data_IF_538223899561
#
_entry.id   IF_538223899561
#
_cell.length_a   1.000
_cell.length_b   1.000
_cell.length_c   1.000
_cell.angle_alpha   90.00
_cell.angle_beta   90.00
_cell.angle_gamma   90.00
#
_symmetry.space_group_name_H-M   'P 1'
#
loop_
_entity.id
_entity.type
_entity.pdbx_description
1 polymer ?
#
# COMPACT_ATOMS: atom_id res chain seq x y z
N UNK A 1 -16.18 -38.01 -41.62
CA UNK A 1 -16.19 -37.92 -40.39
C UNK A 1 -15.37 -37.29 -39.48
N UNK A 2 -13.98 -37.93 -39.48
CA UNK A 2 -12.67 -37.29 -39.17
C UNK A 2 -12.39 -36.01 -39.28
N UNK A 3 -12.75 -35.19 -40.36
CA UNK A 3 -12.42 -33.95 -40.59
C UNK A 3 -13.45 -33.07 -39.62
N UNK A 4 -14.44 -33.49 -39.35
CA UNK A 4 -15.53 -33.02 -38.65
C UNK A 4 -15.41 -32.36 -37.17
N UNK A 5 -14.60 -33.64 -36.67
CA UNK A 5 -14.48 -33.95 -35.32
C UNK A 5 -12.96 -33.45 -35.22
N UNK A 6 -11.95 -33.21 -36.00
CA UNK A 6 -10.96 -32.52 -36.04
C UNK A 6 -11.12 -30.94 -35.98
N UNK A 7 -11.72 -30.43 -36.41
CA UNK A 7 -12.65 -28.95 -36.54
C UNK A 7 -13.07 -28.26 -35.72
N UNK A 8 -13.80 -29.06 -35.00
CA UNK A 8 -14.69 -29.17 -33.42
C UNK A 8 -13.56 -29.22 -32.69
N UNK A 9 -12.49 -30.04 -32.71
CA UNK A 9 -11.65 -30.21 -31.65
C UNK A 9 -10.57 -28.56 -31.49
N UNK A 10 -10.62 -28.17 -33.08
CA UNK A 10 -9.36 -27.11 -33.26
C UNK A 10 -10.41 -26.29 -32.52
N UNK A 11 -11.46 -25.86 -33.49
CA UNK A 11 -12.11 -24.82 -32.78
C UNK A 11 -12.53 -24.58 -30.73
N UNK A 12 -13.02 -25.89 -30.33
CA UNK A 12 -12.80 -26.02 -29.14
C UNK A 12 -11.70 -25.61 -28.10
N UNK A 13 -10.51 -26.46 -28.74
CA UNK A 13 -9.32 -25.63 -28.47
C UNK A 13 -9.17 -24.12 -27.89
N UNK A 14 -9.16 -23.61 -29.28
CA UNK A 14 -9.18 -21.72 -29.63
C UNK A 14 -9.97 -21.47 -28.34
N UNK A 15 -11.37 -21.74 -28.29
CA UNK A 15 -12.33 -21.24 -27.39
C UNK A 15 -11.53 -21.58 -25.83
N UNK A 16 -11.19 -22.45 -25.60
CA UNK A 16 -11.04 -23.32 -23.98
C UNK A 16 -9.73 -21.60 -23.80
N UNK A 17 -8.56 -21.86 -24.88
CA UNK A 17 -7.29 -20.73 -24.85
C UNK A 17 -8.09 -19.75 -24.43
N UNK A 18 -8.83 -19.17 -25.25
CA UNK A 18 -9.31 -18.05 -25.29
C UNK A 18 -10.29 -17.33 -23.92
N UNK A 19 -10.97 -18.41 -23.48
CA UNK A 19 -11.75 -18.46 -22.32
C UNK A 19 -10.77 -18.01 -20.99
N UNK A 20 -9.51 -19.34 -20.78
CA UNK A 20 -8.33 -19.54 -19.91
C UNK A 20 -7.77 -18.01 -20.11
N UNK A 21 -7.14 -17.37 -21.09
CA UNK A 21 -7.03 -15.79 -21.34
C UNK A 21 -7.69 -14.76 -20.44
N UNK A 22 -9.55 -14.79 -20.77
CA UNK A 22 -9.86 -14.01 -20.37
C UNK A 22 -10.38 -14.41 -18.35
N UNK A 23 -10.38 -15.27 -18.28
CA UNK A 23 -10.44 -15.11 -16.69
C UNK A 23 -8.84 -15.36 -15.92
N UNK A 24 -7.70 -15.49 -16.70
CA UNK A 24 -6.65 -14.56 -16.17
C UNK A 24 -6.48 -13.17 -15.96
N UNK A 25 -6.74 -12.60 -17.52
CA UNK A 25 -7.48 -11.60 -17.28
C UNK A 25 -7.93 -10.59 -16.16
N UNK A 26 -8.99 -10.86 -15.89
CA UNK A 26 -9.87 -11.06 -14.74
C UNK A 26 -9.50 -10.85 -13.47
N UNK A 27 -8.65 -12.11 -13.19
CA UNK A 27 -8.20 -12.38 -11.79
C UNK A 27 -7.03 -10.92 -11.82
N UNK A 28 -6.08 -10.30 -12.98
CA UNK A 28 -5.28 -9.52 -13.19
C UNK A 28 -6.28 -8.39 -12.72
N UNK A 29 -6.92 -8.04 -12.91
CA UNK A 29 -8.07 -6.50 -13.10
C UNK A 29 -8.51 -6.73 -11.59
N UNK A 30 -9.01 -7.56 -10.79
CA UNK A 30 -9.25 -7.63 -9.38
C UNK A 30 -7.91 -7.20 -8.44
N UNK A 31 -7.36 -7.80 -8.67
CA UNK A 31 -5.73 -7.59 -8.36
C UNK A 31 -5.42 -5.78 -7.92
N UNK A 32 -5.39 -5.51 -9.42
CA UNK A 32 -5.19 -4.19 -9.63
C UNK A 32 -6.52 -3.40 -8.99
N UNK A 33 -7.69 -3.53 -8.82
CA UNK A 33 -8.49 -2.51 -8.46
C UNK A 33 -8.52 -2.99 -6.95
N UNK A 34 -7.92 -3.79 -6.38
CA UNK A 34 -7.84 -4.00 -5.08
C UNK A 34 -6.62 -3.25 -4.75
N UNK A 35 -5.56 -3.68 -5.20
CA UNK A 35 -4.65 -2.77 -5.17
C UNK A 35 -4.41 -1.15 -5.03
N UNK A 36 -5.48 -0.14 -5.98
CA UNK A 36 -6.08 1.03 -6.46
C UNK A 36 -6.31 1.26 -5.66
N UNK A 37 -7.74 0.54 -4.97
CA UNK A 37 -8.60 1.53 -4.00
C UNK A 37 -7.90 1.19 -3.12
N UNK A 38 -7.08 0.61 -2.45
CA UNK A 38 -6.00 0.39 -0.99
C UNK A 38 -4.98 1.59 -0.81
N UNK A 39 -4.30 1.52 -2.19
CA UNK A 39 -3.72 3.22 -2.44
C UNK A 39 -4.46 4.32 -2.02
N UNK A 40 -5.84 4.07 -3.11
CA UNK A 40 -6.36 5.52 -2.92
C UNK A 40 -7.08 5.86 -0.94
N UNK A 41 -7.41 4.54 -1.05
CA UNK A 41 -7.94 4.99 0.54
C UNK A 41 -6.77 5.77 1.21
N UNK A 42 -5.38 4.88 1.72
CA UNK A 42 -4.46 5.36 2.08
C UNK A 42 -4.01 6.93 2.12
N UNK A 43 -4.07 7.28 0.53
CA UNK A 43 -3.68 8.50 0.09
C UNK A 43 -4.42 9.82 0.65
N UNK A 44 -5.83 9.21 0.81
CA UNK A 44 -6.88 9.95 1.42
C UNK A 44 -7.21 10.38 2.83
N UNK A 45 -6.38 8.98 3.51
CA UNK A 45 -6.45 8.71 5.06
C UNK A 45 -5.53 10.26 5.65
N UNK A 46 -6.18 10.89 6.78
CA UNK A 46 -5.02 11.51 7.73
C UNK A 46 -4.01 11.11 8.09
N UNK A 47 -2.59 11.49 8.01
CA UNK A 47 -1.84 10.76 8.42
C UNK A 47 -1.65 11.38 10.15
N UNK A 48 -1.60 10.50 11.25
CA UNK A 48 -1.82 10.89 12.55
C UNK A 48 -0.68 11.37 13.17
N UNK A 49 0.10 12.31 12.87
CA UNK A 49 0.76 12.96 13.27
C UNK A 49 1.29 12.64 14.92
N UNK A 50 2.33 12.17 15.00
CA UNK A 50 2.88 11.81 16.35
C UNK A 50 2.43 13.15 17.36
N UNK A 51 2.09 13.28 18.31
CA UNK A 51 1.27 13.99 19.42
C UNK A 51 2.74 14.82 19.64
N UNK A 52 3.06 16.17 19.85
CA UNK A 52 4.38 16.72 20.18
C UNK A 52 4.48 16.79 21.43
N UNK A 53 5.25 15.93 22.29
CA UNK A 53 5.77 15.60 23.47
C UNK A 53 6.00 16.86 24.35
N UNK A 54 5.55 17.39 24.36
CA UNK A 54 5.70 18.99 25.58
C UNK A 54 6.69 18.62 26.81
N UNK A 55 7.63 18.45 27.03
CA UNK A 55 8.36 18.40 27.95
C UNK A 55 7.93 19.77 29.12
N UNK A 56 6.65 19.41 30.12
CA UNK A 56 6.30 20.12 30.86
C UNK A 56 7.42 19.53 31.90
N UNK A 57 7.64 21.08 32.77
CA UNK A 57 8.54 20.60 34.40
C UNK A 57 7.69 19.87 35.23
N UNK A 58 8.25 19.05 35.84
CA UNK A 58 7.88 18.18 36.91
C UNK A 58 7.02 19.52 38.13
N UNK A 59 7.68 20.25 38.93
CA UNK A 59 7.57 20.85 39.76
C UNK A 59 7.70 22.67 39.46
N UNK A 60 6.85 23.33 40.12
CA UNK A 60 7.63 24.85 40.04
C UNK A 60 8.38 25.16 40.40
N UNK A 61 9.50 25.76 39.60
CA UNK A 61 10.48 26.36 40.21
C UNK A 61 11.96 25.19 39.21
N UNK A 62 11.79 24.29 38.91
CA UNK A 62 12.44 23.68 38.28
C UNK A 62 12.78 23.78 36.98
N UNK A 63 14.27 23.95 36.38
CA UNK A 63 14.54 24.41 34.62
C UNK A 63 14.06 23.46 34.02
N UNK A 64 12.86 23.97 33.21
CA UNK A 64 13.18 23.55 32.08
C UNK A 64 14.52 23.00 31.18
N UNK A 65 15.12 21.99 31.87
CA UNK A 65 16.17 20.86 31.32
C UNK A 65 15.90 21.19 29.26
N UNK A 66 16.40 22.15 28.90
CA UNK A 66 16.14 22.31 27.12
C UNK A 66 17.35 21.68 26.19
N UNK A 67 16.86 20.67 26.06
CA UNK A 67 17.92 19.99 24.79
C UNK A 67 17.32 19.89 23.41
N UNK A 68 18.00 20.71 22.70
CA UNK A 68 18.39 21.00 21.30
C UNK A 68 19.69 20.13 20.75
N UNK A 69 19.46 19.97 19.50
CA UNK A 69 20.39 19.14 18.57
C UNK A 69 21.34 20.53 17.24
N UNK A 70 21.73 21.55 17.54
CA UNK A 70 22.18 22.43 16.92
C UNK A 70 22.56 21.84 15.42
N UNK A 71 23.00 20.35 14.96
CA UNK A 71 23.76 20.05 13.85
C UNK A 71 24.99 19.21 13.84
N UNK A 72 25.88 19.99 14.99
CA UNK A 72 26.71 19.59 15.43
C UNK A 72 27.02 18.79 17.13
N UNK A 73 26.06 18.77 17.66
CA UNK A 73 25.66 17.98 18.71
C UNK A 73 24.86 18.12 19.81
N UNK A 74 24.67 17.65 20.49
CA UNK A 74 23.51 17.75 21.43
C UNK A 74 23.81 18.30 22.47
N UNK A 75 22.88 19.70 22.72
CA UNK A 75 23.44 20.98 23.69
C UNK A 75 22.24 20.31 24.82
N UNK A 76 22.61 20.07 26.00
CA UNK A 76 21.92 20.36 27.29
C UNK A 76 22.19 21.25 28.01
N UNK A 77 20.98 21.90 28.58
CA UNK A 77 21.11 23.09 29.31
C UNK A 77 20.58 23.20 30.88
N UNK A 78 21.08 22.81 31.64
CA UNK A 78 20.90 22.29 32.70
C UNK A 78 20.49 23.34 34.23
#
# INVERSE_FOLDING_TARGET
MQSLISLLFTAGSVVALGFLGLVTLSFGLVLAAILSLTLAARAMMPQPKPAPVKATPNRPGERVTRIWNDGRGTIIDM
#
